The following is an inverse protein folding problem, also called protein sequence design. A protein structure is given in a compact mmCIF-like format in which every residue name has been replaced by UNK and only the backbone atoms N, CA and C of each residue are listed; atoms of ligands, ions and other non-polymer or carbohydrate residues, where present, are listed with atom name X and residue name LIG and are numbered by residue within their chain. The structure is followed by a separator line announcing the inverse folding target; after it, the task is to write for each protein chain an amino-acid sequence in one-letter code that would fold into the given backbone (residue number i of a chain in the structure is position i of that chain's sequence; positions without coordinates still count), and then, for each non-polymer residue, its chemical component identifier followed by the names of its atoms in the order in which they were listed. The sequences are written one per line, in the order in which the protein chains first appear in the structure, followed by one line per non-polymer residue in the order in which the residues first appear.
data_IF_160043583941
#
_entry.id   IF_160043583941
#
_cell.length_a   1.000
_cell.length_b   1.000
_cell.length_c   1.000
_cell.angle_alpha   90.00
_cell.angle_beta   90.00
_cell.angle_gamma   90.00
#
_symmetry.space_group_name_H-M   'P 1'
#
loop_
_entity.id
_entity.type
_entity.pdbx_description
1 polymer ?
#
# COMPACT_ATOMS: atom_id res chain seq x y z
N UNK A 1 43.17 -41.87 44.19
CA UNK A 1 42.22 -42.68 43.14
C UNK A 1 41.20 -42.91 43.72
N UNK A 2 39.97 -42.07 43.16
CA UNK A 2 38.73 -42.44 42.59
C UNK A 2 38.20 -41.05 42.11
N UNK A 3 37.78 -41.27 40.42
CA UNK A 3 37.29 -40.08 39.65
C UNK A 3 36.07 -40.25 39.21
N UNK A 4 35.27 -39.13 39.53
CA UNK A 4 33.39 -39.50 38.85
C UNK A 4 33.47 -37.87 38.84
N UNK A 5 33.16 -37.50 37.07
CA UNK A 5 32.50 -37.60 36.14
C UNK A 5 31.13 -36.10 36.47
N UNK A 6 31.22 -35.48 35.05
CA UNK A 6 30.60 -34.04 34.95
C UNK A 6 29.09 -34.30 34.94
N UNK A 7 27.88 -33.46 34.62
CA UNK A 7 26.98 -33.35 34.63
C UNK A 7 26.71 -31.65 34.02
N UNK A 8 26.29 -31.36 33.03
CA UNK A 8 26.62 -29.91 32.32
C UNK A 8 24.74 -29.46 32.13
N UNK A 9 24.43 -28.45 32.80
CA UNK A 9 22.42 -28.14 32.80
C UNK A 9 23.02 -27.59 31.83
N UNK A 10 21.72 -27.95 30.49
CA UNK A 10 21.35 -26.70 29.49
C UNK A 10 20.01 -26.30 29.68
N UNK A 11 20.08 -25.27 30.27
CA UNK A 11 18.62 -24.26 30.68
C UNK A 11 17.95 -24.20 29.07
N UNK A 12 16.79 -24.82 28.89
CA UNK A 12 15.93 -24.85 27.78
C UNK A 12 14.82 -23.98 28.07
N UNK A 13 15.11 -22.40 27.56
CA UNK A 13 14.17 -21.70 27.79
C UNK A 13 12.78 -21.72 26.94
N UNK A 14 11.97 -22.09 27.31
CA UNK A 14 10.18 -22.04 26.76
C UNK A 14 10.05 -20.90 26.61
N UNK A 15 9.93 -20.14 25.31
CA UNK A 15 8.99 -19.33 24.52
C UNK A 15 7.67 -19.62 24.40
N UNK A 16 7.01 -18.94 25.69
CA UNK A 16 5.46 -19.17 25.37
C UNK A 16 4.82 -18.14 24.69
N UNK A 17 4.54 -18.36 23.06
CA UNK A 17 3.34 -17.60 22.24
C UNK A 17 2.58 -17.09 22.54
N UNK A 18 2.02 -16.11 22.70
CA UNK A 18 1.08 -15.60 23.45
C UNK A 18 -0.52 -15.44 22.56
N UNK A 19 -0.84 -16.23 21.95
CA UNK A 19 -2.33 -16.07 21.05
C UNK A 19 -3.14 -15.19 21.59
N UNK A 20 -3.61 -14.14 20.88
CA UNK A 20 -4.04 -13.25 21.52
C UNK A 20 -5.46 -13.34 20.30
N UNK A 21 -6.44 -13.43 21.12
CA UNK A 21 -7.79 -13.64 20.33
C UNK A 21 -8.03 -12.86 19.32
N UNK A 22 -8.58 -13.22 18.08
CA UNK A 22 -8.96 -12.48 17.04
C UNK A 22 -10.07 -12.15 17.23
N UNK A 23 -10.79 -11.09 17.92
CA UNK A 23 -12.25 -11.15 18.01
C UNK A 23 -13.38 -10.56 16.57
N UNK A 24 -13.79 -11.69 16.19
CA UNK A 24 -14.37 -11.76 14.93
C UNK A 24 -15.43 -9.74 14.68
N UNK A 25 -15.35 -8.88 14.23
CA UNK A 25 -15.90 -8.35 14.56
C UNK A 25 -17.70 -8.76 14.14
N UNK A 26 -18.58 -8.52 14.43
CA UNK A 26 -19.94 -8.25 13.19
C UNK A 26 -19.40 -7.90 12.13
N UNK A 27 -20.68 -8.03 11.08
CA UNK A 27 -20.86 -7.56 9.71
C UNK A 27 -21.00 -6.30 9.76
N UNK A 28 -20.14 -5.12 10.33
CA UNK A 28 -19.95 -3.77 10.20
C UNK A 28 -18.27 -3.52 9.56
N UNK A 29 -18.42 -2.62 8.82
CA UNK A 29 -16.97 -2.15 8.97
C UNK A 29 -15.99 -2.01 9.79
N UNK A 30 -14.47 -2.87 9.39
CA UNK A 30 -13.44 -2.64 10.64
C UNK A 30 -12.99 -1.55 11.21
N UNK A 31 -13.28 -0.88 12.38
CA UNK A 31 -13.04 0.13 12.83
C UNK A 31 -11.86 1.08 12.50
N UNK A 32 -10.70 0.74 11.64
CA UNK A 32 -9.58 1.35 11.46
C UNK A 32 -10.42 2.15 9.94
N UNK A 33 -10.56 1.06 9.42
CA UNK A 33 -11.57 1.73 7.92
C UNK A 33 -12.72 3.03 8.36
N UNK A 34 -12.98 2.80 9.26
CA UNK A 34 -14.17 3.82 9.55
C UNK A 34 -13.01 5.12 10.13
N UNK A 35 -12.03 4.86 11.14
CA UNK A 35 -11.61 6.02 11.34
C UNK A 35 -10.59 6.82 10.31
N UNK A 36 -10.15 6.27 9.09
CA UNK A 36 -9.64 6.51 8.13
C UNK A 36 -10.45 7.14 7.41
N UNK A 37 -12.18 6.56 7.35
CA UNK A 37 -12.97 7.25 6.27
C UNK A 37 -13.27 8.55 6.69
N UNK A 38 -13.23 8.74 8.08
CA UNK A 38 -13.08 9.98 9.39
C UNK A 38 -12.03 11.18 9.05
N UNK A 39 -11.20 10.33 9.12
CA UNK A 39 -9.76 11.23 9.01
C UNK A 39 -9.53 12.14 7.57
N UNK A 40 -9.77 10.97 6.47
CA UNK A 40 -9.75 11.52 5.16
C UNK A 40 -11.08 12.36 4.39
N UNK A 41 -12.45 12.41 5.20
CA UNK A 41 -13.31 13.47 4.92
C UNK A 41 -12.77 15.35 5.34
N UNK A 42 -11.74 15.40 5.80
CA UNK A 42 -11.12 16.13 6.48
C UNK A 42 -9.98 16.86 4.97
N UNK A 43 -9.54 15.68 4.54
CA UNK A 43 -8.71 16.45 3.35
C UNK A 43 -8.99 16.59 1.89
N UNK A 44 -8.36 18.01 1.75
CA UNK A 44 -8.51 18.31 0.54
C UNK A 44 -7.66 17.83 -0.54
N UNK A 45 -6.44 18.21 -0.30
CA UNK A 45 -5.62 17.53 -1.15
C UNK A 45 -4.39 16.43 -0.10
N UNK A 46 -3.08 15.73 -0.92
CA UNK A 46 -1.61 15.67 -0.19
C UNK A 46 -0.83 15.55 -0.89
N UNK A 47 0.24 15.03 -0.49
CA UNK A 47 1.24 14.64 -1.24
C UNK A 47 2.15 13.65 0.08
N UNK A 48 2.19 12.11 -1.03
CA UNK A 48 2.86 11.01 -0.27
C UNK A 48 3.91 10.23 -1.01
N UNK A 49 5.01 9.78 -0.65
CA UNK A 49 5.62 8.91 -0.98
C UNK A 49 5.32 7.43 -0.88
N UNK A 50 5.42 6.65 -2.03
CA UNK A 50 4.94 5.05 -2.26
C UNK A 50 6.29 4.33 -2.32
N UNK A 51 6.98 4.00 -1.45
CA UNK A 51 8.14 2.92 -1.81
C UNK A 51 7.08 1.62 -1.95
N UNK A 52 7.19 1.01 -3.33
CA UNK A 52 6.61 -0.10 -3.63
C UNK A 52 7.28 -0.98 -4.49
N UNK A 53 7.29 -2.24 -3.57
CA UNK A 53 8.11 -3.41 -4.39
C UNK A 53 6.63 -4.50 -5.21
N UNK A 54 6.56 -4.75 -6.30
CA UNK A 54 5.91 -5.69 -7.03
C UNK A 54 6.24 -6.69 -7.01
N UNK A 55 5.91 -8.10 -7.41
CA UNK A 55 6.39 -9.68 -7.97
C UNK A 55 4.67 -9.83 -8.75
N UNK A 56 4.82 -10.19 -10.27
CA UNK A 56 4.57 -11.14 -11.17
C UNK A 56 5.11 -11.94 -11.80
N UNK A 57 4.84 -13.38 -11.60
CA UNK A 57 5.47 -14.68 -11.89
C UNK A 57 7.10 -14.01 -11.46
N UNK A 58 8.06 -14.50 -12.36
CA UNK A 58 9.71 -14.35 -12.27
C UNK A 58 10.08 -13.00 -12.14
N UNK A 59 9.06 -12.08 -12.63
CA UNK A 59 9.02 -10.18 -12.55
C UNK A 59 9.41 -9.90 -11.46
N UNK A 60 10.02 -8.46 -10.88
CA UNK A 60 10.03 -8.08 -10.42
C UNK A 60 9.74 -6.29 -10.28
N UNK A 61 9.61 -5.53 -9.59
CA UNK A 61 9.60 -4.04 -9.98
C UNK A 61 9.28 -3.33 -8.72
N UNK A 62 10.65 -2.49 -8.66
CA UNK A 62 10.91 -1.38 -7.32
C UNK A 62 10.77 -0.10 -7.63
N UNK A 63 10.06 0.53 -6.58
CA UNK A 63 9.63 1.88 -7.33
C UNK A 63 9.10 3.01 -6.04
N UNK A 64 10.05 4.12 -6.27
CA UNK A 64 9.48 4.98 -5.15
C UNK A 64 8.93 6.30 -5.82
N UNK A 65 7.49 6.17 -5.88
CA UNK A 65 6.64 7.22 -6.65
C UNK A 65 6.54 8.33 -5.50
N UNK A 66 6.48 9.71 -5.74
CA UNK A 66 6.08 11.25 -5.27
C UNK A 66 4.36 10.42 -5.75
N UNK A 67 3.49 11.14 -4.85
CA UNK A 67 2.16 11.17 -5.52
C UNK A 67 1.84 12.30 -4.97
N UNK A 68 0.81 13.43 -5.62
CA UNK A 68 0.19 14.21 -5.33
C UNK A 68 -1.39 13.55 -5.65
N UNK A 69 -2.31 14.32 -4.74
CA UNK A 69 -3.73 14.38 -5.21
C UNK A 69 -4.66 15.31 -4.90
N UNK A 70 -5.49 16.18 -5.14
CA UNK A 70 -6.04 16.67 -5.02
C UNK A 70 -7.89 16.54 -5.36
N UNK A 71 -8.31 16.88 -4.69
CA UNK A 71 -9.87 16.15 -5.02
C UNK A 71 -10.91 17.37 -5.83
N UNK A 72 -11.77 16.95 -6.96
CA UNK A 72 -12.07 15.68 -6.91
C UNK A 72 -11.63 14.48 -6.99
N UNK A 73 -10.59 14.35 -8.06
CA UNK A 73 -9.86 13.34 -8.98
C UNK A 73 -8.55 13.99 -9.24
N UNK A 74 -7.97 14.98 -9.40
CA UNK A 74 -6.41 15.52 -9.64
C UNK A 74 -5.49 14.49 -8.88
N UNK A 75 -5.16 13.49 -9.59
CA UNK A 75 -3.57 13.03 -9.31
C UNK A 75 -2.38 13.17 -9.86
N UNK A 76 -1.09 13.48 -9.34
CA UNK A 76 0.21 13.01 -10.23
C UNK A 76 0.89 12.26 -9.56
N UNK A 77 1.47 11.43 -10.35
CA UNK A 77 2.52 10.54 -9.82
C UNK A 77 3.73 11.18 -10.51
N UNK A 78 5.58 10.75 -9.82
CA UNK A 78 6.47 10.94 -10.57
C UNK A 78 7.31 9.14 -9.52
N UNK A 79 7.69 8.87 -10.49
CA UNK A 79 8.92 7.46 -10.03
C UNK A 79 10.19 8.60 -9.81
N UNK A 80 10.35 8.74 -8.52
CA UNK A 80 11.72 8.90 -8.38
C UNK A 80 12.80 8.36 -7.77
N UNK A 81 12.53 7.42 -8.17
CA UNK A 81 13.55 6.13 -7.37
C UNK A 81 13.18 5.03 -8.12
N UNK A 82 14.04 4.18 -8.35
CA UNK A 82 14.30 2.62 -9.45
C UNK A 82 13.87 2.57 -10.63
N UNK A 83 12.55 1.42 -10.70
CA UNK A 83 12.54 0.95 -12.39
C UNK A 83 11.29 2.18 -12.88
N UNK A 84 12.52 2.68 -14.28
CA UNK A 84 11.68 3.66 -14.48
C UNK A 84 11.46 5.20 -14.38
N UNK A 85 12.57 5.77 -13.41
CA UNK A 85 12.84 6.62 -12.93
C UNK A 85 12.67 7.36 -13.78
N UNK A 86 12.13 8.64 -13.51
CA UNK A 86 11.84 10.08 -13.94
C UNK A 86 10.86 10.17 -14.92
N UNK A 87 10.13 9.10 -14.61
CA UNK A 87 8.77 9.17 -15.76
C UNK A 87 7.92 9.49 -14.60
N UNK A 88 6.59 10.69 -15.17
CA UNK A 88 5.69 10.57 -13.71
C UNK A 88 4.07 11.30 -15.18
N UNK A 89 3.22 10.97 -14.78
CA UNK A 89 2.14 10.94 -15.48
C UNK A 89 0.87 11.81 -14.34
N UNK A 90 -0.26 12.37 -15.05
CA UNK A 90 -1.58 13.42 -14.22
C UNK A 90 -2.44 12.67 -15.14
N UNK A 91 -3.20 12.02 -14.01
CA UNK A 91 -4.63 11.58 -14.70
C UNK A 91 -5.73 13.42 -13.42
N UNK A 92 -6.74 13.33 -14.48
CA UNK A 92 -7.46 14.75 -14.24
C UNK A 92 -9.00 13.97 -14.01
N UNK A 93 -9.23 13.03 -13.88
CA UNK A 93 -10.48 12.20 -14.87
C UNK A 93 -10.72 11.13 -15.68
N UNK A 94 -11.50 10.54 -15.83
CA UNK A 94 -12.07 9.77 -17.36
C UNK A 94 -10.67 8.50 -17.22
N UNK A 95 -10.83 8.25 -18.86
CA UNK A 95 -10.03 6.84 -19.25
C UNK A 95 -8.39 7.06 -19.39
N UNK A 96 -8.34 8.18 -19.67
CA UNK A 96 -6.63 8.87 -20.13
C UNK A 96 -5.73 9.43 -18.92
N UNK A 97 -4.72 9.55 -19.64
CA UNK A 97 -3.30 9.85 -18.35
C UNK A 97 -2.67 10.63 -19.74
N UNK A 98 -2.06 12.02 -19.00
CA UNK A 98 -0.92 12.64 -20.19
C UNK A 98 0.41 13.03 -19.16
N UNK A 99 1.38 12.43 -19.88
CA UNK A 99 2.66 12.06 -18.72
C UNK A 99 3.83 11.75 -19.60
N UNK A 100 5.19 11.86 -19.47
CA UNK A 100 6.48 11.37 -20.16
C UNK A 100 7.09 10.20 -19.05
N UNK A 101 7.77 9.70 -20.69
CA UNK A 101 9.13 8.30 -20.30
C UNK A 101 9.94 9.17 -19.47
N UNK A 102 10.71 8.72 -17.77
CA UNK A 102 12.24 8.81 -18.02
C UNK A 102 13.19 8.85 -19.10
N UNK A 103 14.47 9.14 -19.27
CA UNK A 103 15.07 9.29 -19.52
C UNK A 103 15.43 10.23 -20.86
N UNK A 104 15.97 9.91 -21.99
CA UNK A 104 15.89 11.10 -23.52
C UNK A 104 14.64 11.28 -23.73
N UNK A 105 13.60 10.84 -23.35
CA UNK A 105 12.09 11.19 -23.87
C UNK A 105 11.76 11.92 -22.68
N UNK A 106 12.06 11.98 -21.47
CA UNK A 106 11.23 13.13 -21.14
C UNK A 106 10.94 14.59 -21.11
N UNK A 107 11.38 15.18 -22.30
CA UNK A 107 10.47 16.13 -22.98
C UNK A 107 9.69 16.19 -23.64
N UNK A 108 9.00 14.82 -23.75
CA UNK A 108 7.91 14.47 -24.42
C UNK A 108 6.47 13.53 -23.96
N UNK A 109 5.81 15.01 -24.17
CA UNK A 109 4.65 14.77 -23.16
C UNK A 109 3.19 13.76 -24.29
N UNK A 110 2.71 12.83 -23.63
CA UNK A 110 1.78 11.79 -24.73
C UNK A 110 0.84 11.80 -23.32
N UNK A 111 -0.17 11.45 -24.41
CA UNK A 111 -1.60 11.30 -23.93
C UNK A 111 -2.20 9.95 -24.17
N UNK A 112 -2.44 9.09 -23.00
CA UNK A 112 -2.45 7.21 -23.60
C UNK A 112 -3.63 6.76 -22.93
N UNK A 113 -3.86 5.83 -23.27
CA UNK A 113 -5.30 5.04 -22.25
C UNK A 113 -4.49 4.90 -20.73
N UNK A 114 -5.67 4.66 -19.84
CA UNK A 114 -5.34 4.89 -18.15
C UNK A 114 -4.85 3.42 -17.99
N UNK A 115 -5.48 2.36 -18.88
CA UNK A 115 -4.59 0.83 -18.90
C UNK A 115 -3.56 0.99 -19.56
N UNK A 116 -3.42 1.47 -20.36
CA UNK A 116 -2.03 1.42 -21.24
C UNK A 116 -0.74 0.52 -20.29
N UNK A 117 -0.15 -0.21 -21.21
CA UNK A 117 0.84 -0.77 -20.46
C UNK A 117 2.08 0.35 -19.92
N UNK A 118 2.13 1.55 -20.41
CA UNK A 118 3.68 2.48 -20.13
C UNK A 118 2.38 3.20 -19.05
N UNK A 119 1.21 2.96 -18.87
CA UNK A 119 0.75 4.07 -17.94
C UNK A 119 0.26 3.33 -16.54
N UNK A 120 0.77 2.07 -16.30
CA UNK A 120 0.42 0.88 -15.05
C UNK A 120 1.40 0.22 -14.37
N UNK A 121 1.61 -0.19 -13.22
CA UNK A 121 2.41 -0.89 -12.86
C UNK A 121 2.65 -2.27 -13.57
N UNK A 122 3.80 -2.67 -13.03
CA UNK A 122 4.13 -4.58 -13.01
C UNK A 122 2.92 -4.98 -13.18
N UNK A 123 2.18 -4.84 -12.11
CA UNK A 123 0.47 -5.71 -11.36
C UNK A 123 -0.35 -4.80 -12.60
N UNK A 124 -0.47 -3.94 -13.27
CA UNK A 124 -1.80 -2.92 -14.32
C UNK A 124 -2.20 -1.96 -13.45
N UNK A 125 -1.75 -1.79 -12.27
CA UNK A 125 -2.43 -1.12 -11.42
C UNK A 125 -2.09 0.65 -12.08
N UNK A 126 -3.23 1.40 -12.12
CA UNK A 126 -3.07 2.82 -12.42
C UNK A 126 -3.02 4.20 -11.90
N UNK A 127 -2.88 5.43 -11.94
CA UNK A 127 -2.67 6.08 -11.25
C UNK A 127 -3.41 6.64 -10.19
N UNK A 128 -4.98 6.29 -10.31
CA UNK A 128 -5.79 6.30 -9.47
C UNK A 128 -5.48 4.88 -8.59
N UNK A 129 -5.80 3.77 -8.76
CA UNK A 129 -5.54 2.70 -8.06
C UNK A 129 -4.04 3.20 -6.80
N UNK A 130 -3.38 3.98 -7.30
CA UNK A 130 -2.10 4.06 -6.27
C UNK A 130 -2.27 5.20 -4.79
N UNK A 131 -3.77 6.07 -5.33
CA UNK A 131 -4.13 6.83 -4.47
C UNK A 131 -4.43 6.10 -3.10
N UNK A 132 -4.07 7.08 -1.72
CA UNK A 132 -4.41 6.49 -0.52
C UNK A 132 -5.78 5.91 -0.23
N UNK A 133 -7.07 7.12 -0.54
CA UNK A 133 -8.20 6.76 -0.72
C UNK A 133 -8.60 5.00 -1.68
N UNK A 134 -8.30 5.34 -2.54
CA UNK A 134 -8.31 4.21 -2.97
C UNK A 134 -7.81 2.96 -2.95
N UNK A 135 -6.49 3.07 -2.49
CA UNK A 135 -5.94 1.29 -1.74
C UNK A 135 -7.21 1.49 -0.75
N UNK A 136 -7.41 2.08 0.42
CA UNK A 136 -8.26 1.90 1.70
C UNK A 136 -9.54 1.30 0.96
N UNK A 137 -10.36 1.91 -0.15
CA UNK A 137 -11.30 1.35 -0.88
C UNK A 137 -11.47 0.15 -0.92
N UNK A 138 -10.29 0.22 -1.86
CA UNK A 138 -10.16 -1.89 -2.24
C UNK A 138 -10.10 -2.70 -0.89
N UNK A 139 -10.06 -2.47 0.23
CA UNK A 139 -10.22 -3.30 1.24
C UNK A 139 -11.89 -3.29 1.33
N UNK A 140 -12.95 -2.20 1.02
CA UNK A 140 -13.86 -2.45 1.53
C UNK A 140 -14.92 -2.81 0.48
N UNK A 141 -14.30 -2.90 -0.92
CA UNK A 141 -15.24 -3.32 -2.40
C UNK A 141 -14.53 -4.84 -3.11
N UNK A 142 -13.24 -5.33 -2.36
CA UNK A 142 -12.99 -6.66 -2.78
C UNK A 142 -13.58 -7.33 -2.03
N UNK A 143 -14.41 -8.25 -2.33
CA UNK A 143 -15.42 -9.30 -1.57
C UNK A 143 -14.51 -10.11 -0.88
N UNK A 144 -14.65 -10.62 0.50
CA UNK A 144 -14.01 -11.39 1.18
C UNK A 144 -14.63 -11.40 2.88
N UNK A 145 -13.70 -11.81 3.84
CA UNK A 145 -14.27 -11.72 5.15
C UNK A 145 -13.01 -10.71 5.69
N UNK A 146 -13.51 -9.22 6.17
CA UNK A 146 -12.41 -8.42 7.07
C UNK A 146 -12.00 -8.94 8.65
N UNK A 147 -10.90 -9.16 8.93
CA UNK A 147 -10.77 -8.42 10.22
C UNK A 147 -9.50 -7.79 10.75
N UNK A 148 -9.94 -7.06 11.87
CA UNK A 148 -9.12 -6.03 12.76
C UNK A 148 -8.08 -6.63 13.91
N UNK A 149 -6.75 -6.29 14.18
CA UNK A 149 -6.07 -6.46 14.88
C UNK A 149 -5.38 -5.57 15.04
N UNK A 150 -4.67 -5.34 16.75
CA UNK A 150 -3.31 -4.88 16.64
C UNK A 150 -2.15 -5.23 15.41
N UNK A 151 -1.44 -4.04 15.12
CA UNK A 151 -0.76 -3.99 14.29
C UNK A 151 0.96 -4.28 14.47
N UNK A 152 0.72 -4.35 15.79
CA UNK A 152 2.37 -3.60 16.68
C UNK A 152 2.55 -2.65 15.86
N UNK A 153 4.41 -2.51 15.69
CA UNK A 153 5.32 -1.08 15.17
C UNK A 153 5.85 -1.53 14.07
N UNK A 154 5.52 -0.16 13.06
CA UNK A 154 5.84 -0.25 11.72
C UNK A 154 6.56 0.70 11.75
N UNK A 155 7.96 0.46 11.09
CA UNK A 155 9.08 1.50 11.06
C UNK A 155 8.81 2.72 12.37
N UNK A 156 8.50 2.18 13.77
CA UNK A 156 8.89 3.17 14.92
C UNK A 156 7.01 3.58 15.01
N UNK A 157 6.06 3.50 14.17
CA UNK A 157 4.91 3.75 13.92
C UNK A 157 3.57 2.56 14.93
N UNK A 158 3.18 2.74 15.98
CA UNK A 158 2.19 1.86 16.49
C UNK A 158 1.15 1.91 15.47
N UNK A 159 0.27 1.00 15.28
CA UNK A 159 -0.53 0.35 14.25
C UNK A 159 -1.55 -0.46 14.65
N UNK A 160 -2.96 -0.07 13.78
CA UNK A 160 -3.99 -1.51 13.59
C UNK A 160 -3.89 -1.49 12.46
N UNK A 161 -3.44 -3.50 12.43
CA UNK A 161 -3.76 -3.94 10.85
C UNK A 161 -5.35 -4.42 10.58
N UNK A 162 -5.58 -4.48 9.67
CA UNK A 162 -7.11 -4.75 8.58
C UNK A 162 -6.33 -6.08 8.05
N UNK A 163 -7.26 -6.96 8.01
CA UNK A 163 -6.75 -8.17 6.91
C UNK A 163 -7.56 -8.39 6.47
N UNK A 164 -7.76 -8.57 4.59
CA UNK A 164 -8.89 -9.42 4.29
C UNK A 164 -8.77 -10.59 3.44
N UNK A 165 -9.22 -11.81 3.92
CA UNK A 165 -9.11 -12.81 3.26
C UNK A 165 -9.69 -12.68 2.27
N UNK A 166 -9.70 -12.58 0.73
CA UNK A 166 -10.52 -12.76 -0.84
C UNK A 166 -11.27 -13.59 -0.82
N UNK A 167 -12.58 -13.56 -1.10
CA UNK A 167 -13.24 -14.92 -1.75
C UNK A 167 -12.84 -15.07 -2.91
N UNK A 168 -13.04 -14.89 -3.86
CA UNK A 168 -12.80 -14.92 -4.89
C UNK A 168 -11.21 -14.44 -5.59
N UNK A 169 -9.97 -15.42 -5.59
CA UNK A 169 -8.79 -15.18 -6.04
C UNK A 169 -8.52 -14.58 -7.16
N UNK A 170 -9.32 -15.63 -8.16
CA UNK A 170 -8.89 -15.72 -9.35
C UNK A 170 -9.54 -14.63 -10.07
N UNK A 171 -10.75 -14.08 -9.34
CA UNK A 171 -10.93 -12.65 -10.34
C UNK A 171 -10.22 -11.67 -9.50
N UNK A 172 -9.44 -11.58 -8.47
CA UNK A 172 -8.76 -10.18 -8.15
C UNK A 172 -6.74 -10.68 -8.75
N UNK A 173 -6.75 -11.33 -9.44
CA UNK A 173 -5.28 -11.44 -10.09
C UNK A 173 -4.31 -12.33 -9.27
N UNK A 174 -5.31 -13.66 -8.73
CA UNK A 174 -4.64 -14.53 -7.80
C UNK A 174 -4.18 -14.24 -6.29
N UNK A 175 -4.74 -12.46 -6.14
CA UNK A 175 -4.49 -12.51 -4.55
C UNK A 175 -5.58 -13.41 -3.85
N UNK A 176 -4.50 -13.79 -3.12
CA UNK A 176 -5.23 -14.34 -1.45
C UNK A 176 -6.09 -13.42 -0.24
N UNK A 177 -5.04 -13.02 0.23
CA UNK A 177 -4.79 -11.88 1.31
C UNK A 177 -4.88 -10.91 0.75
N UNK A 178 -5.02 -9.95 1.79
CA UNK A 178 -4.37 -8.25 1.78
C UNK A 178 -4.18 -7.93 3.10
N UNK A 179 -3.19 -7.13 3.39
CA UNK A 179 -3.07 -6.53 4.84
C UNK A 179 -2.72 -4.83 4.70
N UNK A 180 -3.21 -4.17 5.30
CA UNK A 180 -2.99 -3.20 5.74
C UNK A 180 -2.92 -2.52 6.94
N UNK A 181 -1.74 -1.71 7.44
CA UNK A 181 -1.31 -1.10 8.88
C UNK A 181 -1.75 0.57 8.93
N UNK A 182 -2.42 0.73 9.70
CA UNK A 182 -3.18 2.27 9.99
C UNK A 182 -2.39 2.59 10.75
N UNK A 183 -1.82 3.94 11.37
CA UNK A 183 -1.29 4.48 12.59
C UNK A 183 -2.57 4.73 12.83
N UNK A 184 -2.32 4.52 14.54
CA UNK A 184 -3.18 4.47 15.78
C UNK A 184 -3.10 5.78 15.66
N UNK A 185 -2.12 6.77 15.30
CA UNK A 185 -2.65 8.20 16.08
C UNK A 185 -3.13 8.81 14.60
N UNK A 186 -2.59 8.90 13.62
CA UNK A 186 -3.11 9.35 12.74
C UNK A 186 -4.49 8.86 11.63
N UNK A 187 -4.80 7.61 11.80
CA UNK A 187 -5.64 6.60 10.92
C UNK A 187 -5.30 6.41 9.65
N UNK A 188 -4.05 6.80 8.95
CA UNK A 188 -3.68 7.53 7.94
C UNK A 188 -2.75 5.35 7.32
N UNK A 189 -3.01 4.75 6.68
CA UNK A 189 -1.97 4.07 6.04
C UNK A 189 -0.48 4.30 6.35
N UNK A 190 0.31 3.07 7.05
CA UNK A 190 1.71 3.10 6.88
C UNK A 190 2.58 2.18 5.73
N UNK A 191 1.49 0.87 5.51
CA UNK A 191 2.05 -0.03 5.20
C UNK A 191 0.66 -0.85 4.37
N UNK A 192 1.02 -1.70 3.19
CA UNK A 192 -0.24 -2.16 2.68
C UNK A 192 0.87 -3.46 1.52
N UNK A 193 0.67 -4.66 1.95
CA UNK A 193 0.67 -5.72 1.74
C UNK A 193 0.07 -6.67 1.11
N UNK A 194 0.26 -7.54 -0.02
CA UNK A 194 -0.60 -8.06 -0.78
C UNK A 194 -0.25 -9.65 -1.36
N UNK A 195 -0.46 -10.47 -1.29
CA UNK A 195 -0.23 -12.25 -1.04
C UNK A 195 -0.82 -13.18 -1.72
N UNK A 196 -0.09 -13.56 -2.81
CA UNK A 196 -0.43 -14.35 -3.40
C UNK A 196 -0.27 -16.07 -2.45
N UNK A 197 -1.46 -16.86 -1.93
CA UNK A 197 -0.80 -17.69 -0.54
C UNK A 197 -0.21 -17.31 0.48
N UNK A 198 0.70 -17.60 0.37
CA UNK A 198 1.97 -16.82 1.69
C UNK A 198 2.88 -16.28 1.04
N UNK A 199 3.03 -15.97 -0.06
CA UNK A 199 3.72 -15.18 -1.19
C UNK A 199 3.65 -13.26 -1.33
N UNK A 200 4.60 -12.55 -0.65
CA UNK A 200 4.29 -11.13 -0.79
C UNK A 200 3.92 -10.89 -2.03
N UNK A 201 3.31 -10.47 -3.08
CA UNK A 201 3.42 -9.86 -4.49
C UNK A 201 3.51 -8.34 -4.50
N UNK A 202 2.59 -7.54 -3.78
CA UNK A 202 2.70 -5.99 -3.32
C UNK A 202 3.14 -6.23 -1.99
N UNK A 203 3.89 -5.17 -1.96
CA UNK A 203 4.61 -4.51 -0.25
C UNK A 203 4.85 -3.12 -0.73
N UNK A 204 4.13 -2.46 0.15
CA UNK A 204 3.99 -0.82 -0.13
C UNK A 204 4.31 0.10 1.40
N UNK A 205 5.19 0.97 1.25
CA UNK A 205 5.02 1.75 2.41
C UNK A 205 5.11 3.33 1.88
N UNK A 206 3.94 3.65 2.95
CA UNK A 206 3.41 5.05 3.10
C UNK A 206 4.61 6.26 3.70
N UNK A 207 5.35 6.59 3.19
CA UNK A 207 6.44 7.71 3.50
C UNK A 207 6.34 9.30 3.23
N UNK A 208 6.71 10.43 4.09
CA UNK A 208 6.27 11.88 3.97
C UNK A 208 4.94 12.10 3.69
N UNK A 209 3.97 11.47 4.21
CA UNK A 209 2.22 12.15 4.15
C UNK A 209 2.48 13.48 4.90
N UNK A 210 1.92 14.52 3.77
CA UNK A 210 1.66 15.87 4.07
C UNK A 210 0.00 15.94 3.64
N UNK A 211 -0.41 16.02 4.82
CA UNK A 211 -2.22 16.71 4.51
C UNK A 211 -2.42 18.12 4.08
N UNK A 212 -3.08 18.48 3.16
CA UNK A 212 -3.75 19.98 2.99
C UNK A 212 -2.71 20.71 2.93
N UNK A 213 -1.85 20.43 1.92
CA UNK A 213 -0.85 21.25 1.94
C UNK A 213 -1.01 22.26 0.63
N UNK A 214 -2.64 23.01 0.11
CA UNK A 214 -2.66 23.98 -0.79
C UNK A 214 -1.89 23.46 -2.15
N UNK A 215 -2.42 22.40 -2.37
CA UNK A 215 -2.19 22.17 -4.30
C UNK A 215 -3.08 23.19 -5.05
N UNK A 216 -3.10 23.21 -5.73
CA UNK A 216 -3.98 24.12 -6.74
C UNK A 216 -3.91 23.20 -7.92
N UNK A 217 -4.85 23.44 -9.14
CA UNK A 217 -5.35 22.06 -10.36
C UNK A 217 -3.80 23.20 -11.70
N UNK A 218 -2.94 24.11 -11.14
CA UNK A 218 -1.38 24.59 -11.64
C UNK A 218 -0.23 23.00 -10.90
N UNK A 219 -0.28 22.64 -10.05
CA UNK A 219 0.83 21.51 -9.28
C UNK A 219 0.62 20.24 -10.00
N UNK A 220 -0.78 20.11 -11.31
CA UNK A 220 -0.95 18.92 -12.22
C UNK A 220 -0.98 19.45 -13.09
N UNK A 221 0.64 19.45 -13.68
CA UNK A 221 0.72 19.76 -15.35
C UNK A 221 1.18 18.40 -15.70
N UNK A 222 0.41 18.33 -16.46
CA UNK A 222 1.64 17.94 -18.07
C UNK A 222 0.47 17.69 -19.76
#
# INVERSE_FOLDING_TARGET
MKSFLRLGAAAVALVAAATLPLSALAAGKAPALAAFDAAFSHVHDYTVQLRSHEVKGSATQNRVYQYSFMKPHFAKTLIISGDGQGSGGVWAGGDQVSGHQGGFLSGIHLKVGLHDGRAVSLRGYTIPDGLVQNIVAKYQSTAGTLSQGAGGNVDGVPTQRVFLKVANPAANDGITSMVIYFSEKTHFPVRNIWYQGATPVLDQSFLNLHLNVGLTQNDFPF
#
